data_IF_558221993926
#
_entry.id   IF_558221993926
#
_cell.length_a   1.000
_cell.length_b   1.000
_cell.length_c   1.000
_cell.angle_alpha   90.00
_cell.angle_beta   90.00
_cell.angle_gamma   90.00
#
_symmetry.space_group_name_H-M   'P 1'
#
loop_
_entity.id
_entity.type
_entity.pdbx_description
1 polymer ?
#
# COMPACT_ATOMS: atom_id res chain seq x y z
N UNK A 1 18.21 5.30 0.66
CA UNK A 1 17.04 4.21 0.11
C UNK A 1 15.83 5.00 -0.37
N UNK A 2 15.05 4.90 -1.21
CA UNK A 2 13.63 5.14 -1.79
C UNK A 2 12.63 4.97 -0.74
N UNK A 3 11.23 5.66 -0.88
CA UNK A 3 10.65 5.49 -0.23
C UNK A 3 9.59 5.54 -0.99
N UNK A 4 8.10 4.53 -0.84
CA UNK A 4 6.70 4.45 -1.50
C UNK A 4 5.59 4.59 -0.81
N UNK A 5 4.56 4.67 -1.12
CA UNK A 5 3.59 4.42 -0.57
C UNK A 5 2.90 3.54 -1.08
N UNK A 6 2.20 2.04 -0.43
CA UNK A 6 1.24 1.09 -1.61
C UNK A 6 -0.25 1.27 -0.53
N UNK A 7 -0.77 1.27 -1.72
CA UNK A 7 -2.37 0.97 -1.25
C UNK A 7 -2.54 -0.69 -0.77
N UNK A 8 -3.21 -1.10 -0.04
CA UNK A 8 -3.58 -1.88 0.46
C UNK A 8 -4.91 -2.22 0.96
N UNK A 9 -5.29 -3.76 0.55
CA UNK A 9 -6.46 -3.94 1.45
C UNK A 9 -7.30 -4.29 2.64
N UNK A 10 -7.73 -3.42 3.29
CA UNK A 10 -8.16 -3.82 4.72
C UNK A 10 -7.43 -4.99 5.19
N UNK A 11 -8.06 -6.15 4.73
CA UNK A 11 -7.71 -7.40 4.44
C UNK A 11 -6.27 -7.81 5.14
N UNK A 12 -5.61 -7.97 3.67
CA UNK A 12 -3.97 -7.92 4.09
C UNK A 12 -3.63 -6.69 4.76
N UNK A 13 -3.95 -6.00 4.74
CA UNK A 13 -3.22 -5.07 5.90
C UNK A 13 -3.41 -5.53 7.65
N UNK A 14 -4.79 -5.87 7.95
CA UNK A 14 -4.81 -7.31 9.02
C UNK A 14 -3.41 -8.37 9.16
N UNK A 15 -3.52 -9.10 7.51
CA UNK A 15 -2.69 -10.31 7.25
C UNK A 15 -0.98 -9.56 7.85
N UNK A 16 -0.92 -8.56 7.02
CA UNK A 16 0.05 -7.59 7.27
C UNK A 16 0.72 -7.55 9.07
N UNK A 17 -0.36 -6.92 9.40
CA UNK A 17 0.21 -6.40 10.75
C UNK A 17 0.31 -7.47 12.10
N UNK A 18 -0.26 -8.77 11.78
CA UNK A 18 -0.28 -9.91 12.24
C UNK A 18 0.81 -10.66 12.01
N UNK A 19 1.20 -10.40 10.97
CA UNK A 19 2.45 -11.13 10.41
C UNK A 19 2.47 -12.14 9.73
N UNK A 20 0.99 -12.73 9.10
CA UNK A 20 1.06 -13.58 8.43
C UNK A 20 1.01 -13.41 6.92
N UNK A 21 1.01 -12.59 6.46
CA UNK A 21 1.57 -12.10 5.08
C UNK A 21 3.16 -11.47 4.98
N UNK A 22 3.94 -12.42 4.69
CA UNK A 22 4.82 -11.57 4.31
C UNK A 22 5.52 -11.52 2.64
N UNK A 23 4.52 -11.59 2.28
CA UNK A 23 4.79 -11.11 0.69
C UNK A 23 3.22 -9.96 0.28
N UNK A 24 3.60 -9.28 -0.24
CA UNK A 24 3.01 -8.50 -1.03
C UNK A 24 2.84 -8.42 -2.94
N UNK A 25 1.70 -9.12 -3.49
CA UNK A 25 1.89 -9.29 -4.72
C UNK A 25 0.92 -7.92 -5.47
N UNK A 26 2.22 -7.75 -6.24
CA UNK A 26 1.74 -6.07 -7.16
C UNK A 26 1.81 -6.62 -8.68
N UNK A 27 1.39 -5.47 -9.48
CA UNK A 27 1.37 -5.57 -10.44
C UNK A 27 2.75 -5.47 -11.45
N UNK A 28 3.31 -4.51 -10.44
CA UNK A 28 4.61 -3.56 -11.40
C UNK A 28 5.47 -3.89 -9.82
N UNK A 29 6.52 -3.10 -9.95
CA UNK A 29 7.51 -2.79 -8.78
C UNK A 29 8.25 -1.82 -9.00
N UNK A 30 9.01 -0.74 -7.96
CA UNK A 30 10.23 -0.20 -8.34
C UNK A 30 11.01 -0.08 -8.61
N UNK A 31 12.09 0.52 -9.97
CA UNK A 31 13.43 -0.21 -10.18
C UNK A 31 14.58 -0.51 -9.20
N UNK A 32 14.28 0.07 -7.72
CA UNK A 32 15.24 -0.04 -7.22
C UNK A 32 15.10 -0.64 -5.86
N UNK A 33 15.78 -1.60 -5.29
CA UNK A 33 15.72 -2.31 -4.20
C UNK A 33 17.21 -2.59 -3.24
N UNK A 34 17.00 -2.28 -2.11
CA UNK A 34 16.18 -2.12 -1.23
C UNK A 34 15.35 -0.50 -1.20
N UNK A 35 13.73 -0.87 -0.68
CA UNK A 35 13.04 0.53 -0.92
C UNK A 35 12.57 0.63 0.67
N UNK A 36 11.77 1.75 0.85
CA UNK A 36 10.93 1.55 2.32
C UNK A 36 9.26 1.73 1.77
N UNK A 37 8.66 0.37 2.25
CA UNK A 37 7.25 1.14 1.72
C UNK A 37 6.34 1.52 2.90
N UNK A 38 5.66 2.65 2.92
CA UNK A 38 4.45 2.80 3.73
C UNK A 38 3.26 2.44 3.42
N UNK A 39 2.63 1.50 4.46
CA UNK A 39 1.25 0.91 4.38
C UNK A 39 0.03 1.64 4.06
N UNK A 40 -0.98 1.89 3.18
CA UNK A 40 -1.46 3.03 3.46
C UNK A 40 -2.87 1.70 3.10
N UNK A 41 -3.51 1.86 4.11
CA UNK A 41 -5.17 1.22 3.93
C UNK A 41 -6.02 1.53 2.95
N UNK A 42 -6.69 1.13 2.10
CA UNK A 42 -7.62 1.50 1.15
C UNK A 42 -9.19 1.86 1.97
N UNK A 43 -9.62 2.63 1.54
CA UNK A 43 -10.84 3.31 1.20
C UNK A 43 -11.80 2.14 0.48
N UNK A 44 -13.06 2.25 1.36
CA UNK A 44 -14.20 1.07 1.08
C UNK A 44 -14.70 1.46 -0.49
N UNK A 45 -14.72 1.44 -1.49
CA UNK A 45 -15.14 1.87 -2.49
C UNK A 45 -16.35 2.51 -2.52
N UNK A 46 -17.35 2.20 -1.62
CA UNK A 46 -18.28 2.71 -1.58
C UNK A 46 -19.19 3.31 -0.02
N UNK A 47 -19.09 4.52 0.16
CA UNK A 47 -19.15 5.35 1.16
C UNK A 47 -20.35 6.28 0.92
N UNK A 48 -21.54 5.21 0.84
CA UNK A 48 -22.71 6.21 1.38
C UNK A 48 -22.64 7.38 1.91
N UNK A 49 -22.88 8.29 1.26
CA UNK A 49 -23.16 9.67 2.57
C UNK A 49 -24.43 9.56 3.70
N UNK A 50 -25.24 8.40 3.42
CA UNK A 50 -26.54 8.63 3.77
C UNK A 50 -26.66 6.88 5.03
N UNK A 51 -26.00 7.18 6.03
CA UNK A 51 -26.42 6.06 6.89
C UNK A 51 -26.84 4.97 6.88
N UNK A 52 -26.13 4.27 5.64
CA UNK A 52 -26.55 2.82 5.35
C UNK A 52 -24.98 2.46 4.85
N UNK A 53 -24.60 1.74 6.15
CA UNK A 53 -23.20 1.04 6.28
C UNK A 53 -23.01 0.45 4.95
N UNK A 54 -22.65 0.27 3.99
CA UNK A 54 -22.52 -0.60 3.34
C UNK A 54 -21.19 -1.51 3.60
N UNK A 55 -21.23 -2.48 4.05
CA UNK A 55 -20.75 -3.96 4.01
C UNK A 55 -19.11 -3.43 5.36
N UNK A 56 -19.76 -3.83 6.51
CA UNK A 56 -18.94 -4.19 7.87
C UNK A 56 -17.35 -4.86 7.67
N UNK A 57 -17.29 -5.31 6.27
CA UNK A 57 -16.28 -5.99 6.16
C UNK A 57 -15.36 -5.51 5.67
N UNK A 58 -15.33 -4.37 5.24
CA UNK A 58 -14.20 -3.60 4.51
C UNK A 58 -13.43 -2.37 5.27
N UNK A 59 -14.02 -2.12 6.79
CA UNK A 59 -13.47 -1.46 7.52
C UNK A 59 -11.82 -1.72 8.12
N UNK A 60 -11.43 -1.14 8.21
CA UNK A 60 -9.83 -1.43 8.98
C UNK A 60 -9.90 -0.49 9.97
N UNK A 61 -9.68 -1.38 11.51
CA UNK A 61 -9.61 -0.58 13.15
C UNK A 61 -8.01 -0.41 13.00
N UNK A 62 -8.35 0.47 14.37
CA UNK A 62 -6.85 -0.08 15.65
C UNK A 62 -7.68 0.09 16.74
N UNK A 63 -8.06 -0.51 17.42
CA UNK A 63 -8.47 -1.78 18.24
C UNK A 63 -7.49 -1.82 19.71
N UNK A 64 -7.40 -1.22 20.56
CA UNK A 64 -6.50 -1.53 21.88
C UNK A 64 -5.07 -1.82 21.60
N UNK A 65 -4.76 -0.97 20.26
CA UNK A 65 -3.41 -1.37 19.78
C UNK A 65 -2.94 -2.54 19.11
N UNK A 66 -4.28 -2.76 18.61
CA UNK A 66 -4.24 -3.83 17.67
C UNK A 66 -4.74 -3.95 16.28
N UNK A 67 -4.71 -3.97 14.95
CA UNK A 67 -4.91 -3.69 13.49
C UNK A 67 -6.02 -4.78 13.08
N UNK A 68 -7.34 -4.65 13.26
CA UNK A 68 -8.43 -5.65 13.46
C UNK A 68 -9.34 -5.53 11.93
N UNK A 69 -10.23 -6.01 11.54
CA UNK A 69 -11.26 -6.35 11.11
C UNK A 69 -12.57 -6.20 11.58
N UNK A 70 -13.43 -5.25 11.05
CA UNK A 70 -14.70 -5.20 11.56
C UNK A 70 -15.69 -4.14 11.36
N UNK A 71 -17.25 -4.37 11.94
CA UNK A 71 -17.62 -2.90 11.45
C UNK A 71 -17.46 -2.21 12.82
N UNK A 72 -17.80 -0.92 12.76
CA UNK A 72 -17.19 0.26 14.18
C UNK A 72 -18.20 -0.39 15.30
N UNK A 73 -19.77 -0.92 14.96
CA UNK A 73 -20.74 -1.02 15.76
C UNK A 73 -20.45 -2.07 17.05
N UNK A 74 -19.19 -3.12 16.49
CA UNK A 74 -19.08 -4.13 17.66
C UNK A 74 -17.96 -3.51 18.84
N UNK A 75 -17.32 -2.88 18.35
CA UNK A 75 -16.08 -1.51 19.20
C UNK A 75 -16.93 -0.71 20.25
N UNK A 76 -18.22 0.14 19.64
CA UNK A 76 -18.74 0.77 20.28
C UNK A 76 -19.69 0.42 21.44
N UNK A 77 -20.28 -0.88 21.34
CA UNK A 77 -20.93 -1.53 22.55
C UNK A 77 -20.26 -2.02 23.11
N UNK A 78 -18.74 -2.49 22.89
CA UNK A 78 -17.85 -2.98 24.56
C UNK A 78 -16.62 -1.56 25.31
N UNK A 79 -17.13 -0.80 24.46
CA UNK A 79 -17.09 0.71 25.31
C UNK A 79 -15.05 0.71 25.31
N UNK A 80 -14.58 -0.18 23.82
CA UNK A 80 -13.22 -0.15 23.23
C UNK A 80 -12.78 1.20 22.79
N UNK A 81 -11.03 1.28 23.10
CA UNK A 81 -10.96 2.59 22.20
C UNK A 81 -10.24 2.29 21.15
N UNK A 82 -10.88 2.67 20.10
CA UNK A 82 -10.83 2.26 18.49
C UNK A 82 -10.53 3.63 17.94
N UNK A 83 -9.87 3.42 16.52
CA UNK A 83 -10.06 4.66 15.77
C UNK A 83 -9.75 3.81 14.05
N UNK A 84 -10.56 4.66 13.25
CA UNK A 84 -10.46 4.01 11.48
C UNK A 84 -9.26 4.34 11.26
N UNK A 85 -8.88 3.33 10.14
CA UNK A 85 -7.22 2.93 9.55
C UNK A 85 -7.52 3.43 8.17
N UNK A 86 -8.56 3.02 7.71
CA UNK A 86 -8.72 3.28 6.17
C UNK A 86 -8.47 4.72 5.87
N UNK A 87 -7.50 4.64 4.64
CA UNK A 87 -6.81 5.89 4.10
C UNK A 87 -5.89 6.58 4.56
N UNK A 88 -5.47 5.97 6.21
CA UNK A 88 -4.54 6.31 6.46
C UNK A 88 -2.96 5.41 6.20
N UNK A 89 -1.87 5.82 6.79
CA UNK A 89 -0.68 4.88 6.85
C UNK A 89 -0.38 4.15 8.61
N UNK A 90 -0.57 2.73 8.18
CA UNK A 90 -1.03 1.94 9.49
C UNK A 90 0.40 1.67 9.78
N UNK A 91 1.47 1.47 8.92
CA UNK A 91 2.61 0.98 9.45
C UNK A 91 3.96 1.06 7.91
N UNK A 92 5.21 0.28 7.94
CA UNK A 92 6.10 0.56 7.46
C UNK A 92 6.72 -1.00 7.08
N UNK A 93 7.55 -1.25 6.02
CA UNK A 93 8.57 -1.71 6.12
C UNK A 93 9.02 -2.20 5.07
N UNK A 94 10.52 -2.44 5.14
CA UNK A 94 11.77 -2.80 4.01
C UNK A 94 11.15 -3.75 3.14
N UNK A 95 11.50 -3.71 1.62
CA UNK A 95 11.44 -4.08 0.78
C UNK A 95 12.62 -4.89 0.03
N UNK A 96 13.59 -5.54 0.74
CA UNK A 96 14.70 -6.29 0.25
C UNK A 96 14.69 -6.83 -0.74
N UNK A 97 14.11 -7.67 -1.23
CA UNK A 97 13.90 -8.65 -2.25
C UNK A 97 12.87 -8.25 -2.94
N UNK A 98 12.35 -8.69 -4.40
CA UNK A 98 11.75 -8.56 -5.69
C UNK A 98 11.94 -9.93 -6.15
N UNK A 99 11.14 -10.79 -6.10
CA UNK A 99 10.88 -11.76 -7.32
C UNK A 99 9.89 -11.71 -8.52
N UNK A 100 10.01 -11.98 -9.49
CA UNK A 100 9.08 -11.79 -10.57
C UNK A 100 8.13 -13.27 -10.41
N UNK A 101 6.88 -12.75 -10.59
CA UNK A 101 5.74 -14.17 -10.64
C UNK A 101 5.10 -13.98 -11.86
N UNK A 102 5.61 -15.21 -12.60
CA UNK A 102 5.12 -15.72 -13.46
C UNK A 102 3.77 -16.49 -13.68
N UNK A 103 2.85 -16.49 -13.68
CA UNK A 103 1.62 -17.68 -13.73
C UNK A 103 1.55 -18.13 -14.98
N UNK A 104 2.01 -19.21 -15.18
CA UNK A 104 2.19 -19.50 -16.14
C UNK A 104 1.20 -20.68 -16.32
N UNK A 105 0.10 -21.28 -16.44
CA UNK A 105 -0.97 -22.43 -16.60
C UNK A 105 0.07 -23.48 -17.62
N UNK A 106 0.47 -24.56 -17.28
CA UNK A 106 0.96 -25.49 -18.25
C UNK A 106 -0.02 -26.59 -18.17
N UNK A 107 0.30 -28.05 -19.05
CA UNK A 107 -0.84 -28.97 -18.87
C UNK A 107 -0.38 -29.91 -18.06
N UNK A 108 0.17 -29.91 -16.95
CA UNK A 108 1.01 -30.45 -15.13
C UNK A 108 0.64 -29.43 -14.71
N UNK A 109 -0.32 -28.64 -14.14
CA UNK A 109 -0.34 -27.52 -13.10
C UNK A 109 0.04 -26.19 -13.03
N UNK A 110 0.43 -25.34 -12.15
CA UNK A 110 1.26 -24.11 -12.36
C UNK A 110 2.11 -24.44 -11.80
N UNK A 111 3.20 -23.71 -12.40
CA UNK A 111 4.53 -24.04 -11.66
C UNK A 111 4.56 -23.49 -10.40
N UNK A 112 5.92 -23.72 -9.88
CA UNK A 112 6.44 -24.36 -8.56
C UNK A 112 6.81 -22.89 -8.22
N UNK A 113 6.80 -21.50 -8.71
CA UNK A 113 6.92 -20.47 -8.58
C UNK A 113 5.61 -19.68 -7.37
N UNK A 114 4.67 -20.27 -7.87
CA UNK A 114 3.50 -19.83 -7.56
C UNK A 114 3.47 -20.22 -6.23
N UNK A 115 3.40 -21.35 -5.90
CA UNK A 115 3.31 -22.27 -4.39
C UNK A 115 4.15 -21.31 -3.17
N UNK A 116 4.77 -20.84 -3.59
CA UNK A 116 5.40 -19.66 -2.62
C UNK A 116 4.86 -18.62 -2.11
N UNK A 117 4.54 -18.01 -3.48
CA UNK A 117 3.59 -16.49 -3.61
C UNK A 117 2.54 -17.16 -2.65
N UNK A 118 1.43 -18.05 -3.08
CA UNK A 118 0.41 -18.17 -2.01
C UNK A 118 0.46 -18.94 -0.86
N UNK A 119 1.67 -19.28 -0.55
CA UNK A 119 1.78 -19.76 1.32
C UNK A 119 1.86 -18.31 1.95
N UNK A 120 2.72 -17.39 1.57
CA UNK A 120 3.53 -16.29 1.93
C UNK A 120 2.23 -14.83 1.87
N UNK A 121 1.69 -14.75 1.03
CA UNK A 121 0.74 -13.99 0.55
C UNK A 121 -0.62 -13.59 0.97
N UNK A 122 -1.22 -14.84 2.13
CA UNK A 122 -2.68 -14.54 2.13
C UNK A 122 -3.54 -14.53 1.37
N UNK A 123 -3.40 -14.79 0.11
CA UNK A 123 -4.12 -14.90 -1.62
C UNK A 123 -4.58 -16.12 -1.55
N UNK A 124 -5.63 -16.17 -1.69
CA UNK A 124 -5.90 -17.89 -3.02
C UNK A 124 -5.40 -18.08 -4.09
N UNK A 125 -5.14 -18.87 -4.86
CA UNK A 125 -5.06 -18.74 -5.52
C UNK A 125 -6.06 -18.19 -6.92
N UNK A 126 -7.13 -18.51 -6.70
CA UNK A 126 -8.24 -17.41 -7.31
C UNK A 126 -8.33 -16.22 -7.56
N UNK A 127 -7.60 -15.55 -6.22
CA UNK A 127 -7.47 -14.28 -5.76
C UNK A 127 -6.30 -13.92 -6.62
N UNK A 128 -5.24 -14.52 -7.20
CA UNK A 128 -4.45 -14.78 -7.68
C UNK A 128 -4.54 -14.36 -9.31
N UNK A 129 -4.61 -15.66 -9.81
CA UNK A 129 -5.43 -15.66 -10.80
C UNK A 129 -6.27 -14.28 -11.09
N UNK A 130 -7.79 -13.49 -10.24
CA UNK A 130 -8.52 -12.70 -11.18
C UNK A 130 -7.21 -11.43 -10.73
N UNK A 131 -6.58 -11.41 -9.69
CA UNK A 131 -5.26 -10.10 -9.87
C UNK A 131 -4.65 -9.61 -10.68
N UNK A 132 -4.12 -10.90 -11.52
CA UNK A 132 -3.44 -11.17 -12.93
C UNK A 132 -4.22 -11.13 -14.54
N UNK A 133 -5.53 -11.24 -14.12
CA UNK A 133 -6.92 -11.22 -14.93
C UNK A 133 -6.02 -12.58 -15.64
N UNK A 134 -5.88 -13.34 -15.37
CA UNK A 134 -5.91 -15.06 -15.70
C UNK A 134 -7.20 -15.49 -16.18
N UNK A 135 -7.95 -15.85 -17.71
CA UNK A 135 -8.92 -16.33 -17.60
C UNK A 135 -9.57 -17.58 -17.33
N UNK A 136 -10.82 -17.61 -16.63
CA UNK A 136 -11.31 -18.98 -16.16
C UNK A 136 -11.56 -20.41 -17.20
N UNK A 137 -11.13 -19.72 -18.30
CA UNK A 137 -10.95 -20.59 -19.29
C UNK A 137 -10.10 -21.49 -19.58
N UNK A 138 -10.28 -23.06 -19.27
CA UNK A 138 -8.56 -23.44 -19.29
C UNK A 138 -7.97 -23.72 -20.50
N UNK A 139 -9.05 -23.88 -22.07
CA UNK A 139 -8.59 -23.91 -23.11
C UNK A 139 -7.08 -23.22 -23.81
N UNK A 140 -6.75 -22.19 -22.72
CA UNK A 140 -5.60 -21.49 -23.56
C UNK A 140 -4.15 -21.71 -23.17
N UNK A 141 -3.52 -22.62 -24.14
CA UNK A 141 -2.15 -23.17 -23.82
C UNK A 141 -1.03 -22.59 -23.04
N UNK A 142 -1.53 -21.01 -23.03
CA UNK A 142 -0.26 -19.99 -22.41
C UNK A 142 -0.81 -18.70 -22.22
N UNK A 143 -1.28 -18.61 -20.51
CA UNK A 143 -1.35 -17.88 -19.69
C UNK A 143 -0.78 -17.01 -19.28
N UNK A 144 -0.14 -15.66 -19.41
CA UNK A 144 0.67 -15.20 -19.02
C UNK A 144 0.35 -13.89 -18.04
N UNK A 145 0.56 -14.13 -17.22
CA UNK A 145 -0.16 -12.92 -16.00
C UNK A 145 1.36 -12.63 -15.33
N UNK A 146 1.94 -11.41 -15.66
CA UNK A 146 3.40 -10.89 -14.38
C UNK A 146 3.25 -10.02 -13.88
N UNK A 147 3.78 -10.65 -12.51
CA UNK A 147 3.84 -9.51 -10.72
C UNK A 147 5.00 -9.67 -10.58
N UNK A 148 4.67 -9.19 -9.09
CA UNK A 148 6.19 -8.94 -8.53
C UNK A 148 5.83 -9.50 -7.28
N UNK A 149 6.79 -10.04 -6.55
CA UNK A 149 6.41 -10.46 -4.93
C UNK A 149 7.40 -9.87 -4.52
N UNK A 150 6.89 -8.74 -3.56
CA UNK A 150 7.67 -8.13 -2.68
C UNK A 150 7.21 -8.85 -1.18
N UNK A 151 8.92 -9.09 -0.74
CA UNK A 151 9.31 -9.28 0.48
C UNK A 151 9.11 -8.22 1.57
N UNK A 152 8.56 -8.75 2.85
CA UNK A 152 8.13 -7.65 3.26
C UNK A 152 9.37 -8.20 4.14
N UNK A 153 10.17 -7.11 4.89
CA UNK A 153 11.36 -7.47 6.37
C UNK A 153 11.24 -6.12 7.20
N UNK A 154 11.70 -6.08 8.21
CA UNK A 154 11.82 -4.92 9.21
C UNK A 154 10.25 -4.35 9.41
N UNK A 155 8.96 -5.25 9.03
CA UNK A 155 7.72 -4.70 9.84
C UNK A 155 7.88 -3.86 10.61
N UNK A 156 7.18 -2.73 10.67
CA UNK A 156 6.70 -1.42 11.92
C UNK A 156 5.68 -1.54 11.81
N UNK A 157 4.52 -2.05 12.85
CA UNK A 157 3.06 -1.29 12.70
C UNK A 157 3.11 0.11 13.66
N UNK A 158 1.90 1.38 13.51
CA UNK A 158 2.65 2.20 13.76
C UNK A 158 1.59 2.10 15.27
N UNK A 159 1.63 2.75 16.37
CA UNK A 159 0.44 3.31 17.31
C UNK A 159 0.04 3.79 17.23
N UNK A 160 0.14 5.17 16.59
CA UNK A 160 -0.24 6.08 15.78
C UNK A 160 -0.58 6.25 14.53
N UNK A 161 -1.19 5.99 13.50
CA UNK A 161 -1.21 5.91 12.10
C UNK A 161 -1.21 7.69 11.94
N UNK A 162 -0.26 7.72 10.61
CA UNK A 162 0.24 8.30 10.06
C UNK A 162 -0.83 9.25 8.95
N UNK A 163 -1.37 10.42 8.90
CA UNK A 163 -1.93 11.15 7.80
C UNK A 163 -1.50 10.96 6.70
N UNK A 164 -1.64 11.29 5.07
CA UNK A 164 -1.46 10.66 3.91
C UNK A 164 -0.52 12.31 3.63
N UNK A 165 -1.08 13.32 4.25
CA UNK A 165 -0.75 14.53 4.22
C UNK A 165 0.68 14.94 4.86
N UNK A 166 1.19 13.72 5.56
CA UNK A 166 2.88 13.96 6.23
C UNK A 166 3.63 13.82 5.04
N UNK A 167 2.96 12.94 3.99
CA UNK A 167 3.87 12.62 3.00
C UNK A 167 3.86 13.70 1.57
N UNK A 168 4.85 13.79 0.83
CA UNK A 168 5.08 14.61 -0.47
C UNK A 168 5.37 13.54 -1.77
N UNK A 169 4.97 13.81 -2.39
CA UNK A 169 4.90 13.64 -4.06
C UNK A 169 5.21 14.18 -4.96
N UNK A 170 6.31 13.93 -5.60
CA UNK A 170 6.77 14.88 -7.19
C UNK A 170 5.60 15.02 -7.98
N UNK A 171 5.53 16.34 -8.06
CA UNK A 171 4.50 16.77 -8.84
C UNK A 171 5.09 16.76 -10.59
N UNK A 172 3.54 16.34 -11.24
CA UNK A 172 3.37 15.91 -12.73
C UNK A 172 4.21 17.16 -13.86
N UNK A 173 4.12 18.43 -12.90
CA UNK A 173 3.96 19.59 -13.71
C UNK A 173 5.39 19.38 -14.87
N UNK A 174 5.52 18.51 -15.68
CA UNK A 174 6.94 18.94 -16.63
C UNK A 174 7.79 19.45 -16.72
N UNK A 175 8.20 19.91 -15.55
CA UNK A 175 9.63 21.01 -15.30
C UNK A 175 9.39 22.84 -15.53
N UNK A 176 7.88 23.07 -15.04
CA UNK A 176 7.20 24.36 -15.91
C UNK A 176 7.18 24.57 -14.15
N UNK A 177 8.18 24.78 -13.47
CA UNK A 177 7.84 24.89 -11.50
C UNK A 177 7.26 26.95 -11.56
N UNK A 178 7.39 27.35 -12.36
CA UNK A 178 6.61 29.07 -12.53
C UNK A 178 4.96 28.80 -12.83
N UNK A 179 4.89 27.83 -13.42
CA UNK A 179 3.26 27.55 -13.63
C UNK A 179 2.64 26.64 -12.52
N UNK A 180 3.54 25.99 -11.64
CA UNK A 180 2.75 25.75 -10.71
C UNK A 180 3.35 26.20 -9.20
N UNK A 181 1.80 26.38 -8.73
CA UNK A 181 1.43 27.24 -7.82
C UNK A 181 1.74 26.23 -6.64
N UNK A 182 3.15 25.48 -6.39
CA UNK A 182 3.20 24.90 -5.39
C UNK A 182 4.09 25.67 -4.43
N UNK A 183 3.69 25.01 -2.75
CA UNK A 183 4.41 25.31 -1.90
C UNK A 183 5.48 24.68 -1.25
N UNK A 184 5.83 23.78 -1.76
CA UNK A 184 7.40 23.18 -2.02
C UNK A 184 7.98 22.88 -3.00
N UNK A 185 8.97 23.06 -3.38
CA UNK A 185 10.11 23.29 -4.32
C UNK A 185 11.44 23.57 -3.62
N UNK A 186 11.90 22.07 -4.34
CA UNK A 186 13.19 21.40 -4.23
C UNK A 186 14.20 21.62 -4.78
N UNK A 187 15.51 22.40 -5.17
CA UNK A 187 16.70 22.40 -5.91
C UNK A 187 17.29 20.83 -5.85
N UNK A 188 16.84 20.27 -7.22
CA UNK A 188 17.86 19.57 -8.00
C UNK A 188 19.28 19.64 -8.26
N UNK A 189 20.16 19.77 -7.51
CA UNK A 189 21.55 20.24 -7.88
C UNK A 189 22.11 19.61 -8.88
N UNK A 190 21.82 18.17 -8.91
CA UNK A 190 22.44 17.52 -9.96
C UNK A 190 21.91 18.19 -11.25
N UNK A 191 20.78 18.37 -11.53
CA UNK A 191 20.10 18.81 -13.23
C UNK A 191 20.28 19.84 -13.22
N UNK A 192 20.58 20.98 -12.27
CA UNK A 192 20.38 22.57 -12.30
C UNK A 192 18.43 22.71 -12.22
N UNK A 193 17.51 21.85 -12.25
CA UNK A 193 16.15 21.91 -11.95
C UNK A 193 15.73 22.31 -10.85
N UNK A 194 14.54 23.15 -11.06
CA UNK A 194 13.76 22.91 -9.63
C UNK A 194 12.56 21.78 -9.97
N UNK A 195 12.52 21.35 -8.55
CA UNK A 195 11.69 19.89 -9.07
C UNK A 195 10.57 20.28 -7.84
N UNK A 196 9.38 20.55 -8.42
CA UNK A 196 7.72 20.54 -7.60
C UNK A 196 7.67 19.42 -6.36
N UNK A 197 7.16 19.63 -5.73
CA UNK A 197 6.75 18.46 -4.90
C UNK A 197 5.12 19.01 -4.72
N UNK A 198 4.57 18.10 -4.46
CA UNK A 198 2.63 18.29 -3.51
C UNK A 198 2.41 17.22 -2.59
N UNK A 199 1.44 17.81 -1.65
CA UNK A 199 1.04 16.61 -0.30
C UNK A 199 0.15 15.51 -1.03
N UNK A 200 0.66 14.73 -0.55
CA UNK A 200 -0.34 13.44 -0.73
C UNK A 200 -1.52 13.21 -0.19
N UNK A 201 -2.47 13.84 -0.99
CA UNK A 201 -4.17 13.77 -0.10
C UNK A 201 -4.99 12.83 -0.49
N UNK A 202 -4.29 11.48 -1.46
CA UNK A 202 -5.43 10.52 -1.92
C UNK A 202 -4.65 9.46 -1.72
N UNK A 203 -4.93 7.94 -1.50
CA UNK A 203 -3.83 6.87 -1.46
C UNK A 203 -3.75 6.13 -2.96
N UNK A 204 -2.51 6.30 -3.35
CA UNK A 204 -2.05 5.94 -4.96
C UNK A 204 -3.21 4.34 -5.82
N UNK A 205 -3.22 4.40 -6.33
CA UNK A 205 -4.22 3.66 -6.81
C UNK A 205 -3.39 2.11 -6.82
N UNK A 206 -2.25 2.17 -7.25
CA UNK A 206 -0.73 0.97 -6.37
C UNK A 206 -0.16 1.53 -5.71
N UNK A 207 0.64 2.07 -6.12
CA UNK A 207 1.93 2.45 -5.12
C UNK A 207 2.38 4.10 -5.90
N UNK A 208 3.25 4.60 -5.05
CA UNK A 208 4.06 5.85 -5.84
C UNK A 208 5.25 6.04 -4.69
N UNK A 209 6.13 6.62 -5.55
CA UNK A 209 7.44 7.47 -4.87
C UNK A 209 6.79 8.29 -4.12
N UNK A 210 7.49 8.38 -2.52
CA UNK A 210 7.14 9.86 -1.89
C UNK A 210 8.25 9.91 -0.86
N UNK A 211 8.24 11.21 -0.11
CA UNK A 211 8.82 11.25 1.17
C UNK A 211 8.37 12.01 1.95
N UNK A 212 8.73 11.66 3.19
CA UNK A 212 8.13 12.11 4.55
C UNK A 212 8.25 13.61 4.62
N UNK A 213 7.42 14.24 5.28
CA UNK A 213 7.80 15.54 5.69
C UNK A 213 8.40 16.06 7.21
N UNK A 214 9.66 15.60 7.47
CA UNK A 214 10.47 15.94 8.98
C UNK A 214 9.95 16.94 8.77
N UNK A 215 8.35 17.02 10.30
CA UNK A 215 8.24 17.84 10.87
C UNK A 215 9.36 18.19 11.81
N UNK A 216 10.81 19.55 11.57
CA UNK A 216 11.39 19.79 11.99
C UNK A 216 10.18 20.66 13.39
N UNK A 217 9.94 19.58 14.36
CA UNK A 217 9.94 20.63 15.32
C UNK A 217 10.51 21.89 15.59
N UNK A 218 10.11 22.86 15.43
CA UNK A 218 10.92 24.36 15.59
C UNK A 218 10.95 24.65 17.10
N UNK A 219 11.98 23.50 17.50
CA UNK A 219 12.31 24.13 19.24
C UNK A 219 12.26 25.29 19.07
N UNK A 220 11.23 26.34 20.27
CA UNK A 220 11.70 27.54 19.98
C UNK A 220 12.49 27.98 20.55
N UNK A 221 14.11 28.58 19.92
CA UNK A 221 14.53 29.30 20.83
C UNK A 221 13.91 30.95 20.37
N UNK A 222 13.92 31.11 22.21
CA UNK A 222 13.73 32.15 22.60
C UNK A 222 14.92 33.05 23.03
#
# INVERSE_FOLDING_TARGET
>A
MKSIITSVSPYLCEKIASGDCKILVKKSAPKEVPFKDYICATRPKKFYRCGAVSTSDELLWLVNGKVEMGDGFKFWADGDEYQCLNGRIIGEFICDRIEMVNAKCSDYGIDLFYHDCLTNSCLTEREIEKYFNIPEDKDLRVMKGNGYAWHISDLKIYDKPKELEEFIKRCNCKGHCFMCEREIVKQDKSKQMCVCYEKTTRPPQSWQYVEEIEIRQKLGEK
#
